data_IF_936833916688
#
_entry.id   IF_936833916688
#
_cell.length_a   1.000
_cell.length_b   1.000
_cell.length_c   1.000
_cell.angle_alpha   90.00
_cell.angle_beta   90.00
_cell.angle_gamma   90.00
#
_symmetry.space_group_name_H-M   'P 1'
#
loop_
_entity.id
_entity.type
_entity.pdbx_description
1 polymer ?
#
# COMPACT_ATOMS: atom_id res chain seq x y z
N UNK A 1 -4.02 31.17 -14.40
CA UNK A 1 -3.83 29.39 -14.27
C UNK A 1 -2.91 28.67 -13.57
N UNK A 2 -3.26 28.50 -12.33
CA UNK A 2 -1.88 28.12 -11.32
C UNK A 2 -2.21 26.79 -11.33
N UNK A 3 -3.79 26.48 -11.19
CA UNK A 3 -4.49 25.18 -11.26
C UNK A 3 -3.75 24.24 -12.30
N UNK A 4 -3.75 24.91 -13.65
CA UNK A 4 -2.99 23.56 -14.94
C UNK A 4 -1.55 23.37 -14.26
N UNK A 5 -1.13 24.28 -14.03
CA UNK A 5 0.35 23.88 -13.55
C UNK A 5 0.95 22.53 -12.22
N UNK A 6 -0.14 23.06 -11.29
CA UNK A 6 -0.55 22.06 -10.31
C UNK A 6 -0.50 20.66 -10.79
N UNK A 7 -1.84 20.24 -11.60
CA UNK A 7 -2.69 19.25 -12.81
C UNK A 7 -1.28 18.51 -13.10
N UNK A 8 -0.61 19.65 -14.13
CA UNK A 8 0.77 19.02 -15.28
C UNK A 8 1.33 18.18 -14.39
N UNK A 9 2.02 18.87 -12.89
CA UNK A 9 2.86 18.46 -12.30
C UNK A 9 2.14 16.85 -11.15
N UNK A 10 1.31 17.42 -11.05
CA UNK A 10 0.35 15.97 -10.28
C UNK A 10 0.83 14.61 -11.31
N UNK A 11 0.03 14.75 -12.94
CA UNK A 11 0.14 14.07 -13.70
C UNK A 11 1.58 13.68 -13.91
N UNK A 12 2.15 14.37 -13.96
CA UNK A 12 3.70 13.69 -14.39
C UNK A 12 4.23 13.10 -12.77
N UNK A 13 3.78 13.00 -11.60
CA UNK A 13 3.87 12.09 -10.52
C UNK A 13 3.08 11.24 -10.56
N UNK A 14 2.20 10.94 -11.38
CA UNK A 14 1.61 10.00 -11.03
C UNK A 14 2.14 8.69 -12.21
N UNK A 15 2.62 9.23 -13.50
CA UNK A 15 3.25 8.52 -14.33
C UNK A 15 4.08 8.13 -14.06
N UNK A 16 5.19 8.84 -13.52
CA UNK A 16 6.28 8.44 -12.52
C UNK A 16 6.22 7.60 -11.28
N UNK A 17 4.82 7.42 -10.75
CA UNK A 17 4.82 6.62 -9.68
C UNK A 17 3.94 5.55 -10.56
N UNK A 18 3.20 5.07 -11.75
CA UNK A 18 3.02 3.92 -12.24
C UNK A 18 4.22 3.30 -13.01
N UNK A 19 5.18 3.68 -13.79
CA UNK A 19 6.85 3.31 -14.14
C UNK A 19 7.21 2.57 -12.67
N UNK A 20 7.20 3.45 -11.57
CA UNK A 20 8.11 2.37 -9.92
C UNK A 20 7.24 1.82 -10.17
N UNK A 21 5.93 1.14 -10.22
CA UNK A 21 5.17 0.38 -9.72
C UNK A 21 5.40 -1.04 -10.60
N UNK A 22 5.30 -0.56 -11.95
CA UNK A 22 6.06 -1.24 -13.20
C UNK A 22 7.12 -2.46 -12.96
N UNK A 23 8.11 -1.45 -12.22
CA UNK A 23 9.49 -1.89 -11.83
C UNK A 23 9.58 -2.42 -10.72
N UNK A 24 8.33 -2.41 -9.79
CA UNK A 24 8.46 -3.29 -8.70
C UNK A 24 9.01 -2.38 -7.48
N UNK A 25 9.52 -0.96 -7.82
CA UNK A 25 10.06 -0.21 -6.54
C UNK A 25 9.22 0.62 -5.60
N UNK A 26 9.10 0.06 -4.80
CA UNK A 26 7.89 0.01 -3.75
C UNK A 26 8.46 1.37 -3.09
N UNK A 27 9.86 1.54 -3.03
CA UNK A 27 9.96 3.00 -1.99
C UNK A 27 9.84 4.05 -3.05
N UNK A 28 10.04 3.92 -4.03
CA UNK A 28 10.02 5.09 -5.06
C UNK A 28 8.29 5.61 -5.61
N UNK A 29 7.67 4.50 -5.60
CA UNK A 29 5.93 4.55 -5.59
C UNK A 29 5.74 5.20 -4.56
N UNK A 30 5.75 5.09 -3.08
CA UNK A 30 5.76 5.58 -1.90
C UNK A 30 5.49 7.28 -2.03
N UNK A 31 7.21 7.57 -2.26
CA UNK A 31 7.41 8.76 -2.16
C UNK A 31 6.98 9.39 -3.32
N UNK A 32 6.59 9.32 -4.41
CA UNK A 32 5.87 9.79 -5.62
C UNK A 32 4.24 9.88 -5.39
N UNK A 33 3.92 8.73 -4.16
CA UNK A 33 2.22 9.17 -3.98
C UNK A 33 1.81 10.32 -2.98
N UNK A 34 3.37 10.05 -2.55
CA UNK A 34 3.33 11.15 -1.42
C UNK A 34 2.91 12.04 -1.67
N UNK A 35 4.33 12.93 -2.58
CA UNK A 35 4.11 14.37 -3.34
C UNK A 35 3.23 14.71 -4.09
N UNK A 36 2.46 13.84 -4.38
CA UNK A 36 0.80 13.84 -5.15
C UNK A 36 -0.05 14.20 -3.77
N UNK A 37 -0.19 13.65 -2.28
CA UNK A 37 -1.09 14.02 -1.27
C UNK A 37 -0.55 15.55 -1.01
N UNK A 38 0.92 15.59 -0.98
CA UNK A 38 1.34 17.64 -0.51
C UNK A 38 0.73 18.46 -1.33
N UNK A 39 0.45 17.96 -2.92
CA UNK A 39 -0.40 18.89 -3.95
C UNK A 39 -1.99 18.66 -3.99
N UNK A 40 -2.28 17.64 -3.46
CA UNK A 40 -3.84 16.97 -3.81
C UNK A 40 -4.09 15.98 -2.91
N UNK A 41 -4.48 16.11 -1.86
CA UNK A 41 -4.74 15.37 -0.79
C UNK A 41 -6.11 14.13 -0.51
N UNK A 42 -6.68 14.38 -1.80
CA UNK A 42 -8.02 13.86 -2.18
C UNK A 42 -8.02 13.23 -3.44
N UNK A 43 -6.51 13.08 -3.74
CA UNK A 43 -6.26 12.39 -4.98
C UNK A 43 -6.25 11.00 -4.70
N UNK A 44 -7.22 10.35 -5.20
CA UNK A 44 -7.63 8.90 -4.89
C UNK A 44 -6.54 7.61 -5.70
N UNK A 45 -6.05 7.92 -6.75
CA UNK A 45 -4.65 7.05 -7.19
C UNK A 45 -3.60 7.11 -6.50
N UNK A 46 -3.06 8.46 -5.71
CA UNK A 46 -2.05 8.51 -4.91
C UNK A 46 -2.52 7.85 -3.36
N UNK A 47 -4.10 7.59 -2.87
CA UNK A 47 -4.03 7.34 -1.94
C UNK A 47 -4.02 5.47 -2.23
N UNK A 48 -4.24 4.64 -3.30
CA UNK A 48 -4.44 3.42 -4.12
C UNK A 48 -2.76 3.03 -3.79
N UNK A 49 -1.70 4.12 -4.53
CA UNK A 49 -0.89 3.70 -5.02
C UNK A 49 -0.05 3.80 -3.30
N UNK A 50 -0.19 3.99 -2.58
CA UNK A 50 0.45 4.27 -1.00
C UNK A 50 0.52 2.95 -0.25
N UNK A 51 -1.37 2.75 -0.55
CA UNK A 51 -1.37 1.33 0.38
C UNK A 51 -0.76 0.76 -0.51
N UNK A 52 -0.85 -0.29 -2.02
CA UNK A 52 -0.04 -1.02 -2.85
C UNK A 52 1.74 -0.95 -2.49
N UNK A 53 2.59 -0.07 -2.61
CA UNK A 53 3.41 0.20 -1.61
C UNK A 53 3.67 -0.30 -0.01
N UNK A 54 3.08 0.33 0.59
CA UNK A 54 2.85 0.14 2.02
C UNK A 54 2.66 -1.93 1.80
N UNK A 55 2.04 -2.47 1.61
CA UNK A 55 1.75 -3.82 1.34
C UNK A 55 2.81 -4.66 0.71
N UNK A 56 3.38 -4.38 -0.49
CA UNK A 56 4.57 -4.67 -0.82
C UNK A 56 5.35 -4.61 -0.30
N UNK A 57 5.81 -3.64 0.97
CA UNK A 57 7.15 -3.11 1.72
C UNK A 57 6.70 -4.06 2.79
N UNK A 58 5.43 -4.23 3.57
CA UNK A 58 5.13 -4.99 4.57
C UNK A 58 5.83 -6.34 4.22
N UNK A 59 5.31 -6.95 2.84
CA UNK A 59 5.57 -8.36 2.56
C UNK A 59 7.11 -8.50 2.49
N UNK A 60 8.10 -7.37 1.76
CA UNK A 60 9.11 -7.72 1.87
C UNK A 60 9.94 -7.85 3.12
N UNK A 61 9.67 -7.11 4.11
CA UNK A 61 10.02 -6.99 5.31
C UNK A 61 9.34 -8.36 6.37
N UNK A 62 8.92 -9.35 5.80
CA UNK A 62 7.93 -10.57 6.04
C UNK A 62 8.10 -11.65 5.67
N UNK A 63 9.47 -12.01 4.56
CA UNK A 63 9.36 -13.12 4.20
C UNK A 63 10.85 -14.04 4.95
N UNK A 64 10.67 -15.20 5.32
CA UNK A 64 9.61 -15.88 5.57
C UNK A 64 9.66 -16.64 6.35
N UNK A 65 8.72 -16.21 7.85
CA UNK A 65 8.22 -17.53 8.43
C UNK A 65 6.48 -17.12 8.67
N UNK A 66 5.52 -17.88 8.02
CA UNK A 66 4.28 -17.65 8.16
C UNK A 66 2.92 -17.00 7.73
N UNK A 67 2.64 -17.63 6.29
CA UNK A 67 1.50 -17.11 5.56
C UNK A 67 0.39 -16.22 5.99
N UNK A 68 -0.09 -15.76 4.76
CA UNK A 68 -1.27 -14.59 4.71
C UNK A 68 -2.67 -14.92 6.13
N UNK A 69 -2.66 -13.73 6.36
CA UNK A 69 -4.15 -13.70 6.74
C UNK A 69 -4.85 -12.18 6.57
N UNK A 70 -6.29 -12.34 6.06
CA UNK A 70 -6.93 -11.34 6.23
C UNK A 70 -6.72 -11.04 7.23
N UNK A 71 -7.50 -9.46 7.37
CA UNK A 71 -8.01 -8.89 8.58
C UNK A 71 -9.79 -9.23 8.72
N UNK A 72 -9.49 -10.81 8.60
CA UNK A 72 -11.29 -11.42 9.33
C UNK A 72 -11.18 -11.35 10.55
N UNK A 73 -11.67 -10.13 11.41
CA UNK A 73 -12.59 -10.43 12.78
C UNK A 73 -12.19 -11.60 13.72
N UNK A 74 -11.64 -11.31 14.45
CA UNK A 74 -11.75 -11.78 15.93
C UNK A 74 -12.44 -13.56 16.38
N UNK A 75 -10.90 -14.04 17.04
CA UNK A 75 -11.07 -14.79 18.20
C UNK A 75 -12.03 -15.77 18.05
N UNK A 76 -11.66 -17.08 18.05
CA UNK A 76 -11.06 -17.61 19.30
C UNK A 76 -10.98 -19.28 18.52
N UNK A 77 -9.36 -19.77 19.03
CA UNK A 77 -9.46 -21.16 18.72
C UNK A 77 -9.44 -21.76 20.41
N UNK A 78 -9.48 -23.57 20.36
CA UNK A 78 -10.33 -24.02 20.82
C UNK A 78 -9.79 -24.69 22.56
N UNK A 79 -9.69 -25.94 22.71
CA UNK A 79 -9.95 -27.11 23.67
C UNK A 79 -10.87 -27.78 24.60
N UNK A 80 -11.58 -28.75 24.09
CA UNK A 80 -11.53 -29.48 25.44
C UNK A 80 -11.89 -31.39 24.89
N UNK A 81 -10.95 -31.78 23.81
CA UNK A 81 -10.65 -33.28 24.47
C UNK A 81 -9.98 -33.59 25.60
N UNK A 82 -11.07 -33.63 26.61
CA UNK A 82 -10.80 -34.73 27.37
C UNK A 82 -11.27 -35.83 27.77
N UNK A 83 -10.27 -36.75 27.23
CA UNK A 83 -10.61 -37.88 27.05
C UNK A 83 -10.18 -38.67 28.47
N UNK A 84 -10.93 -39.25 29.50
CA UNK A 84 -11.01 -39.55 30.65
C UNK A 84 -11.70 -40.31 31.22
N UNK A 85 -11.36 -41.28 31.16
CA UNK A 85 -12.14 -42.60 32.12
C UNK A 85 -13.34 -43.15 31.80
#
# INVERSE_FOLDING_TARGET
MASDRIQRQIERLLDEAEDAFDQGDWDRLSDRANRVLLLDAENSDALSFLTAAERALATTARAPTSQPATPTAALVSPTSFANGR
#
